data_IF_345052413079
#
_entry.id   IF_345052413079
#
_cell.length_a   1.000
_cell.length_b   1.000
_cell.length_c   1.000
_cell.angle_alpha   90.00
_cell.angle_beta   90.00
_cell.angle_gamma   90.00
#
_symmetry.space_group_name_H-M   'P 1'
#
loop_
_entity.id
_entity.type
_entity.pdbx_description
1 polymer ?
#
# COMPACT_ATOMS: atom_id res chain seq x y z
N UNK A 1 -12.40 7.08 -32.86
CA UNK A 1 -12.17 5.66 -31.96
C UNK A 1 -10.61 5.74 -31.09
N UNK A 2 -10.53 5.65 -30.10
CA UNK A 2 -9.33 5.92 -29.21
C UNK A 2 -8.64 4.55 -29.11
N UNK A 3 -7.60 4.37 -29.87
CA UNK A 3 -6.59 3.37 -30.34
C UNK A 3 -5.97 3.26 -28.18
N UNK A 4 -6.33 2.33 -27.79
CA UNK A 4 -5.68 2.10 -26.30
C UNK A 4 -4.39 0.65 -26.75
N UNK A 5 -3.66 1.21 -26.68
CA UNK A 5 -2.37 1.46 -27.43
C UNK A 5 -1.75 -0.60 -26.89
N UNK A 6 -1.25 -1.41 -28.18
CA UNK A 6 -0.73 -2.44 -27.71
C UNK A 6 0.13 -2.55 -26.80
N UNK A 7 0.97 -1.75 -26.59
CA UNK A 7 1.86 -1.18 -25.07
C UNK A 7 1.62 -1.46 -23.84
N UNK A 8 -0.22 -1.37 -23.66
CA UNK A 8 -0.74 -2.42 -22.75
C UNK A 8 -0.91 -3.40 -22.34
N UNK A 9 -1.15 -4.35 -23.45
CA UNK A 9 -1.04 -5.32 -23.95
C UNK A 9 0.56 -6.10 -23.65
N UNK A 10 1.45 -5.42 -24.40
CA UNK A 10 2.99 -5.80 -23.73
C UNK A 10 3.42 -6.03 -22.22
N UNK A 11 2.54 -4.97 -21.38
CA UNK A 11 3.03 -4.63 -20.24
C UNK A 11 2.64 -6.03 -19.53
N UNK A 12 0.80 -6.25 -19.32
CA UNK A 12 -0.23 -7.17 -18.79
C UNK A 12 0.55 -8.60 -19.39
N UNK A 13 1.07 -8.81 -20.18
CA UNK A 13 1.20 -10.20 -20.65
C UNK A 13 3.03 -10.28 -20.02
N UNK A 14 3.33 -9.33 -19.90
CA UNK A 14 4.74 -9.53 -19.19
C UNK A 14 4.77 -9.69 -17.59
N UNK A 15 3.41 -8.61 -17.32
CA UNK A 15 3.35 -8.86 -15.27
C UNK A 15 2.40 -10.49 -15.52
N UNK A 16 1.63 -10.94 -16.54
CA UNK A 16 1.25 -11.92 -15.99
C UNK A 16 1.64 -13.39 -16.52
N UNK A 17 3.22 -13.29 -17.27
CA UNK A 17 4.27 -14.28 -17.11
C UNK A 17 5.25 -14.16 -16.25
N UNK A 18 5.26 -13.36 -15.21
CA UNK A 18 6.20 -13.45 -14.22
C UNK A 18 5.95 -12.93 -12.88
N UNK A 19 5.19 -13.95 -12.21
CA UNK A 19 4.38 -13.84 -11.07
C UNK A 19 5.18 -12.93 -9.94
N UNK A 20 7.15 -13.45 -10.05
CA UNK A 20 8.06 -13.03 -9.31
C UNK A 20 8.52 -11.74 -9.63
N UNK A 21 8.47 -10.98 -10.72
CA UNK A 21 8.56 -9.83 -10.64
C UNK A 21 7.40 -8.75 -10.15
N UNK A 22 6.16 -9.27 -10.00
CA UNK A 22 5.07 -8.88 -9.11
C UNK A 22 4.95 -8.77 -8.04
N UNK A 23 5.89 -9.86 -7.10
CA UNK A 23 5.74 -9.76 -5.81
C UNK A 23 7.05 -9.00 -5.41
N UNK A 24 7.98 -8.93 -6.50
CA UNK A 24 8.70 -8.03 -5.98
C UNK A 24 8.78 -6.60 -6.17
N UNK A 25 7.57 -5.76 -7.52
CA UNK A 25 6.96 -4.72 -7.36
C UNK A 25 5.96 -4.35 -6.11
N UNK A 26 5.34 -5.15 -5.85
CA UNK A 26 4.50 -4.96 -4.78
C UNK A 26 4.99 -4.94 -3.40
N UNK A 27 6.46 -5.44 -2.92
CA UNK A 27 6.77 -5.31 -1.75
C UNK A 27 8.43 -4.35 -1.86
N UNK A 28 8.59 -4.32 -2.79
CA UNK A 28 9.69 -3.10 -2.85
C UNK A 28 9.42 -1.86 -3.81
N UNK A 29 8.37 -2.02 -4.39
CA UNK A 29 7.64 -0.75 -5.09
C UNK A 29 7.05 0.79 -3.80
N UNK A 30 6.52 -0.60 -2.64
CA UNK A 30 5.48 -0.01 -1.78
C UNK A 30 6.48 1.15 -0.47
N UNK A 31 7.75 -0.20 -0.19
CA UNK A 31 8.86 0.89 0.35
C UNK A 31 9.32 2.38 -0.23
N UNK A 32 9.80 2.11 -1.34
CA UNK A 32 10.07 2.76 -2.28
C UNK A 32 9.25 4.47 -2.61
N UNK A 33 7.73 3.99 -2.45
CA UNK A 33 6.73 4.78 -2.45
C UNK A 33 6.71 5.28 -1.00
N UNK A 34 6.73 4.82 0.08
CA UNK A 34 6.96 5.14 1.77
C UNK A 34 7.84 6.34 1.35
N UNK A 35 9.09 5.99 1.13
CA UNK A 35 10.50 6.80 1.12
C UNK A 35 10.06 7.96 0.22
N UNK A 36 9.64 8.03 -0.71
CA UNK A 36 8.86 9.04 -1.49
C UNK A 36 8.16 10.13 -0.77
N UNK A 37 7.34 9.51 -0.14
CA UNK A 37 5.98 9.99 0.27
C UNK A 37 6.38 11.40 1.42
N UNK A 38 7.46 9.95 2.54
CA UNK A 38 8.37 10.92 3.64
C UNK A 38 9.34 12.04 3.08
N UNK A 39 9.91 11.72 1.81
CA UNK A 39 10.42 12.52 1.67
C UNK A 39 9.89 14.15 0.94
N UNK A 40 8.47 13.80 0.28
CA UNK A 40 7.75 14.74 0.15
C UNK A 40 7.28 15.56 1.03
N UNK A 41 6.61 14.81 2.22
CA UNK A 41 6.31 15.54 3.25
C UNK A 41 7.22 16.28 4.38
N UNK A 42 8.61 16.18 4.14
CA UNK A 42 9.68 17.03 4.41
C UNK A 42 10.07 18.45 3.36
N UNK A 43 8.79 18.24 2.29
CA UNK A 43 9.74 19.26 1.43
C UNK A 43 8.51 20.19 1.54
N UNK A 44 7.29 19.48 1.77
CA UNK A 44 6.17 20.16 1.13
C UNK A 44 4.59 20.07 2.55
N UNK A 45 5.02 21.00 3.85
CA UNK A 45 4.21 20.54 4.63
C UNK A 45 2.84 20.93 4.96
N UNK A 46 2.29 21.39 3.56
CA UNK A 46 1.04 21.20 3.34
C UNK A 46 0.02 20.67 2.76
N UNK A 47 0.81 19.00 2.42
CA UNK A 47 0.36 18.09 2.28
C UNK A 47 0.19 17.06 2.96
N UNK A 48 0.72 17.56 4.68
CA UNK A 48 0.81 16.24 5.77
C UNK A 48 -0.62 15.76 5.96
N UNK A 49 -1.28 16.01 5.81
CA UNK A 49 -2.63 15.52 6.16
C UNK A 49 -2.85 14.26 5.13
N UNK A 50 -2.59 14.56 3.88
CA UNK A 50 -3.20 13.15 2.68
C UNK A 50 -1.82 12.22 3.18
N UNK A 51 -0.64 12.67 2.75
CA UNK A 51 0.51 12.27 3.04
C UNK A 51 0.63 11.03 4.52
N UNK A 52 0.41 11.62 5.08
CA UNK A 52 0.29 10.93 6.43
C UNK A 52 -0.61 9.99 6.44
N UNK A 53 -2.02 9.75 5.55
CA UNK A 53 -2.93 9.20 5.95
C UNK A 53 -2.83 7.68 4.56
N UNK A 54 -1.98 8.59 3.60
CA UNK A 54 -1.09 7.28 2.47
C UNK A 54 -0.24 6.55 3.67
N UNK A 55 0.27 7.20 4.03
CA UNK A 55 1.33 6.60 4.85
C UNK A 55 0.77 5.46 5.78
N UNK A 56 -0.24 6.12 6.73
CA UNK A 56 -0.72 4.90 7.48
C UNK A 56 -1.30 3.79 6.79
N UNK A 57 -2.15 4.21 5.67
CA UNK A 57 -2.79 2.93 4.28
C UNK A 57 -1.76 1.87 4.20
N UNK A 58 -0.47 2.47 3.47
CA UNK A 58 0.37 1.68 2.72
C UNK A 58 0.80 0.81 3.84
N UNK A 59 1.45 1.45 4.95
CA UNK A 59 2.09 0.64 6.50
C UNK A 59 1.29 -0.38 6.92
N UNK A 60 -0.06 -0.54 7.28
CA UNK A 60 -1.14 -1.70 7.57
C UNK A 60 -0.86 -2.33 6.19
N UNK A 61 -1.27 -1.83 5.23
CA UNK A 61 -1.23 -2.77 3.81
C UNK A 61 0.25 -3.48 3.76
N UNK A 62 1.19 -3.25 3.67
CA UNK A 62 2.41 -3.72 3.23
C UNK A 62 2.55 -5.33 3.94
N UNK A 63 2.46 -4.92 5.08
CA UNK A 63 2.99 -6.95 5.64
C UNK A 63 1.39 -7.19 4.95
N UNK A 64 0.29 -7.39 5.15
CA UNK A 64 -0.54 -8.16 4.38
C UNK A 64 -0.52 -8.42 2.95
N UNK A 65 -0.54 -7.56 2.39
CA UNK A 65 -0.24 -8.03 0.81
C UNK A 65 0.89 -8.38 -0.04
N UNK A 66 2.12 -8.67 1.33
CA UNK A 66 3.26 -9.17 1.19
C UNK A 66 3.03 -11.13 1.27
N UNK A 67 2.29 -10.89 2.41
CA UNK A 67 1.42 -12.73 2.67
C UNK A 67 1.26 -12.92 1.24
N UNK A 68 -0.15 -12.07 0.89
CA UNK A 68 -0.86 -12.12 0.11
C UNK A 68 -0.34 -12.73 -1.07
N UNK A 69 0.83 -12.14 -1.34
CA UNK A 69 2.09 -11.74 -2.76
C UNK A 69 2.42 -13.23 -2.85
N UNK A 70 3.08 -13.70 -2.01
CA UNK A 70 3.86 -14.85 -1.37
C UNK A 70 2.58 -15.93 -1.94
N UNK A 71 1.90 -15.97 -1.50
CA UNK A 71 0.86 -17.10 -1.21
C UNK A 71 0.64 -17.36 -2.48
N UNK A 72 0.35 -16.08 -3.14
CA UNK A 72 -0.27 -16.56 -4.50
C UNK A 72 0.91 -16.73 -5.48
N UNK A 73 2.29 -16.51 -5.43
CA UNK A 73 3.22 -16.82 -5.98
C UNK A 73 3.83 -18.27 -5.88
N UNK A 74 3.25 -19.01 -4.48
CA UNK A 74 3.48 -20.20 -4.14
C UNK A 74 2.23 -21.12 -4.66
N UNK A 75 1.38 -21.02 -5.16
CA UNK A 75 -0.26 -21.16 -5.69
C UNK A 75 0.33 -21.54 -7.28
N UNK A 76 1.53 -21.30 -7.70
CA UNK A 76 1.31 -20.37 -9.20
C UNK A 76 0.22 -19.28 -9.94
N UNK A 77 -0.16 -19.01 -9.08
CA UNK A 77 -1.13 -18.03 -9.61
C UNK A 77 -0.39 -16.16 -10.13
N UNK A 78 -1.01 -16.16 -11.84
CA UNK A 78 -0.69 -15.31 -12.50
C UNK A 78 -0.68 -13.99 -11.79
N UNK A 79 0.50 -13.33 -12.13
CA UNK A 79 1.22 -11.92 -11.72
C UNK A 79 -0.34 -10.73 -11.67
N UNK A 80 -0.84 -10.61 -12.55
CA UNK A 80 -2.33 -10.25 -12.97
C UNK A 80 -3.30 -10.06 -11.35
N UNK A 81 -3.27 -10.98 -10.66
CA UNK A 81 -4.07 -11.45 -10.07
C UNK A 81 -3.65 -10.88 -9.01
N UNK A 82 -2.31 -10.88 -8.57
CA UNK A 82 -1.40 -10.61 -7.45
C UNK A 82 -1.77 -8.69 -7.31
N UNK A 83 -1.23 -8.17 -8.80
CA UNK A 83 -1.94 -6.77 -8.74
C UNK A 83 -3.27 -6.43 -7.97
N UNK A 84 -4.25 -6.96 -9.26
CA UNK A 84 -5.55 -6.97 -8.64
C UNK A 84 -5.98 -7.60 -6.96
N UNK A 85 -5.30 -8.03 -6.18
CA UNK A 85 -5.41 -7.97 -4.92
C UNK A 85 -5.11 -7.13 -4.25
N UNK A 86 -3.75 -6.33 -4.91
CA UNK A 86 -3.27 -4.97 -4.04
C UNK A 86 -4.06 -4.15 -4.10
N UNK A 87 -4.76 -3.96 -5.73
CA UNK A 87 -5.42 -3.01 -5.96
C UNK A 87 -6.74 -2.87 -4.88
N UNK A 88 -7.26 -4.07 -4.42
CA UNK A 88 -8.73 -4.79 -3.88
C UNK A 88 -8.29 -4.29 -1.94
N UNK A 89 -6.80 -4.43 -1.79
CA UNK A 89 -6.27 -4.19 -0.71
C UNK A 89 -6.14 -2.38 -0.32
N UNK A 90 -5.37 -2.04 -1.49
CA UNK A 90 -5.78 -0.79 -1.25
C UNK A 90 -7.11 -0.02 -1.10
N UNK A 91 -7.92 -0.12 -1.74
CA UNK A 91 -9.03 0.21 -1.75
C UNK A 91 -9.85 -0.04 -0.20
N UNK A 92 -9.60 -1.43 -0.01
CA UNK A 92 -10.46 -1.41 1.28
C UNK A 92 -9.70 -1.15 2.64
N UNK A 93 -8.05 -1.00 2.26
CA UNK A 93 -7.50 0.06 3.81
C UNK A 93 -8.01 1.02 3.47
N UNK A 94 -8.12 1.92 2.47
CA UNK A 94 -8.61 3.05 2.25
C UNK A 94 -9.56 3.78 3.20
N UNK A 95 -10.68 2.74 2.34
CA UNK A 95 -12.29 2.43 3.21
C UNK A 95 -12.46 2.46 4.27
N UNK A 96 -11.62 1.17 5.19
CA UNK A 96 -11.47 1.13 6.44
C UNK A 96 -11.15 2.31 7.12
N UNK A 97 -10.20 3.04 7.09
CA UNK A 97 -9.37 4.19 7.71
C UNK A 97 -9.98 5.11 7.31
N UNK A 98 -11.16 5.42 6.15
CA UNK A 98 -11.80 6.62 5.99
C UNK A 98 -12.97 6.32 7.40
N UNK A 99 -13.57 5.78 7.31
CA UNK A 99 -14.76 4.96 7.63
C UNK A 99 -14.57 4.97 9.58
N UNK A 100 -13.70 4.74 9.69
CA UNK A 100 -13.29 4.36 11.10
C UNK A 100 -11.98 5.13 11.71
N UNK A 101 -11.92 6.79 11.17
CA UNK A 101 -10.74 7.56 11.43
C UNK A 101 -10.98 8.25 12.54
N UNK A 102 -12.32 8.55 13.28
CA UNK A 102 -12.13 9.30 14.58
C UNK A 102 -11.55 8.30 15.63
N UNK A 103 -12.03 6.67 15.70
CA UNK A 103 -11.70 5.57 16.60
C UNK A 103 -10.21 6.14 16.63
N UNK A 104 -9.96 5.66 15.08
CA UNK A 104 -8.30 5.41 15.19
C UNK A 104 -7.89 5.90 15.99
N UNK A 105 -8.07 7.15 15.81
CA UNK A 105 -7.35 8.71 15.97
C UNK A 105 -7.61 8.06 18.00
N UNK A 106 -8.53 8.17 18.18
CA UNK A 106 -8.81 8.44 19.66
C UNK A 106 -7.90 7.36 20.37
N UNK A 107 -7.80 5.89 19.58
CA UNK A 107 -6.66 5.04 20.11
C UNK A 107 -5.44 5.28 20.25
N UNK A 108 -5.22 5.84 18.91
CA UNK A 108 -3.25 6.88 18.41
C UNK A 108 -3.12 7.79 19.95
N UNK A 109 -4.57 8.73 20.58
CA UNK A 109 -4.09 9.34 21.53
C UNK A 109 -3.49 8.76 22.60
N UNK A 110 -4.49 8.02 23.11
CA UNK A 110 -4.77 7.26 24.59
C UNK A 110 -3.13 6.12 24.44
N UNK A 111 -2.95 6.01 23.61
CA UNK A 111 -1.47 4.86 23.11
C UNK A 111 -0.47 6.28 23.66
N UNK A 112 -0.25 7.52 22.78
CA UNK A 112 0.40 8.31 23.31
C UNK A 112 0.49 8.86 24.68
N UNK A 113 -0.28 8.95 25.28
CA UNK A 113 -0.65 8.96 26.40
C UNK A 113 -0.48 7.79 27.68
N UNK A 114 -0.11 7.04 27.60
CA UNK A 114 -0.39 5.67 28.05
C UNK A 114 1.33 5.64 28.00
N UNK A 115 1.61 6.09 26.67
CA UNK A 115 3.35 6.08 26.73
C UNK A 115 4.37 7.63 27.45
N UNK A 116 3.26 8.59 27.62
CA UNK A 116 3.60 9.37 28.49
C UNK A 116 3.68 9.53 29.83
N UNK A 117 2.78 8.47 30.28
CA UNK A 117 2.59 8.33 31.41
C UNK A 117 3.60 6.87 32.39
N UNK A 118 3.91 6.16 31.56
CA UNK A 118 4.61 4.64 31.97
C UNK A 118 5.69 4.93 31.90
N UNK A 119 6.66 5.95 31.44
CA UNK A 119 7.99 6.76 31.22
C UNK A 119 8.39 7.99 32.67
N UNK A 120 7.89 7.45 33.86
CA UNK A 120 8.33 7.70 35.03
C UNK A 120 8.00 6.77 36.04
#
# INVERSE_FOLDING_TARGET
MQELPFKLFGFSRLVEDNPMIMVFFSSFGVLALLFVLATLLRIIPALKIPINFLIGVFSIMLPIGFVISILFFFLDVSGIYILLSWFTLVIGCSLFILHHYTELRALISRINLMKRTGNH
#
